data_IF_517951858506
#
_entry.id   IF_517951858506
#
_cell.length_a   1.000
_cell.length_b   1.000
_cell.length_c   1.000
_cell.angle_alpha   90.00
_cell.angle_beta   90.00
_cell.angle_gamma   90.00
#
_symmetry.space_group_name_H-M   'P 1'
#
loop_
_entity.id
_entity.type
_entity.pdbx_description
1 polymer ?
#
# COMPACT_ATOMS: atom_id res chain seq x y z
N UNK A 1 27.99 -3.16 -51.25
CA UNK A 1 28.31 -2.22 -52.11
C UNK A 1 27.50 -0.78 -51.51
N UNK A 2 28.10 -0.20 -51.33
CA UNK A 2 27.38 1.83 -51.13
C UNK A 2 26.81 2.13 -49.68
N UNK A 3 27.60 2.78 -48.81
CA UNK A 3 28.08 3.95 -48.65
C UNK A 3 26.98 4.82 -47.86
N UNK A 4 26.72 4.58 -46.95
CA UNK A 4 27.48 6.03 -46.24
C UNK A 4 26.19 7.66 -46.61
N UNK A 5 26.06 8.17 -45.00
CA UNK A 5 25.70 9.50 -45.00
C UNK A 5 25.70 10.05 -43.85
N UNK A 6 26.57 10.80 -42.81
CA UNK A 6 27.04 10.46 -42.06
C UNK A 6 26.63 12.43 -41.98
N UNK A 7 25.67 12.97 -40.98
CA UNK A 7 25.17 13.93 -40.71
C UNK A 7 25.53 14.67 -39.36
N UNK A 8 26.73 14.91 -38.99
CA UNK A 8 27.09 15.81 -38.02
C UNK A 8 26.31 17.71 -37.97
N UNK A 9 25.62 17.48 -36.75
CA UNK A 9 25.55 18.87 -36.41
C UNK A 9 25.90 19.22 -34.82
N UNK A 10 26.86 19.99 -35.05
CA UNK A 10 27.21 21.00 -33.57
C UNK A 10 26.67 21.96 -33.34
N UNK A 11 26.74 22.27 -32.35
CA UNK A 11 26.88 23.96 -31.72
C UNK A 11 25.05 23.87 -30.76
N UNK A 12 24.94 24.52 -30.05
CA UNK A 12 26.06 25.88 -29.12
C UNK A 12 25.94 25.59 -27.74
N UNK A 13 26.81 25.99 -27.18
CA UNK A 13 26.97 26.15 -25.57
C UNK A 13 26.15 27.81 -25.68
N UNK A 14 25.20 27.42 -24.31
CA UNK A 14 24.98 28.74 -23.57
C UNK A 14 25.26 28.97 -21.99
N UNK A 15 25.90 29.73 -21.67
CA UNK A 15 26.69 29.88 -20.44
C UNK A 15 25.67 31.50 -19.99
N UNK A 16 24.45 30.94 -19.33
CA UNK A 16 24.18 32.08 -18.25
C UNK A 16 23.69 31.95 -16.94
N UNK A 17 24.69 32.72 -16.40
CA UNK A 17 24.83 33.76 -15.52
C UNK A 17 24.31 33.44 -14.26
N UNK A 18 25.44 33.00 -13.16
CA UNK A 18 24.80 33.11 -11.88
C UNK A 18 24.62 34.63 -11.77
N UNK A 19 23.58 35.42 -11.32
CA UNK A 19 23.03 36.63 -11.04
C UNK A 19 22.69 36.11 -9.21
N UNK A 20 23.83 36.72 -8.49
CA UNK A 20 23.39 36.99 -7.22
C UNK A 20 22.79 38.19 -6.96
N UNK A 21 21.61 38.17 -6.81
CA UNK A 21 20.60 39.15 -6.18
C UNK A 21 20.27 38.79 -4.69
N UNK A 22 21.39 39.71 -3.96
CA UNK A 22 20.87 39.97 -2.76
C UNK A 22 19.21 41.04 -2.58
N UNK A 23 18.26 40.65 -2.77
CA UNK A 23 17.58 41.08 -2.61
C UNK A 23 16.95 40.85 -0.65
N UNK A 24 17.21 41.56 -0.17
CA UNK A 24 16.71 41.20 1.15
C UNK A 24 15.31 41.51 1.40
N UNK A 25 14.67 40.50 0.73
CA UNK A 25 13.15 40.21 0.79
C UNK A 25 12.79 39.79 2.03
N UNK A 26 12.15 40.48 2.88
CA UNK A 26 11.95 40.17 4.03
C UNK A 26 11.03 38.97 4.14
N UNK A 27 11.70 37.68 4.40
CA UNK A 27 10.83 36.42 4.28
C UNK A 27 9.58 36.65 4.92
N UNK A 28 8.21 36.50 4.90
CA UNK A 28 7.31 36.10 5.02
C UNK A 28 7.58 34.71 6.00
N UNK A 29 6.83 34.97 7.01
CA UNK A 29 7.23 34.41 8.18
C UNK A 29 6.04 32.82 7.96
N UNK A 30 6.10 31.85 7.78
CA UNK A 30 5.29 30.65 7.72
C UNK A 30 4.02 30.92 8.43
N UNK A 31 4.26 31.68 9.83
CA UNK A 31 2.83 31.88 10.43
C UNK A 31 2.19 33.38 9.62
N UNK A 32 2.56 34.16 8.84
CA UNK A 32 2.23 34.85 7.70
C UNK A 32 1.71 34.86 6.67
N UNK A 33 1.80 33.62 6.46
CA UNK A 33 1.92 32.30 5.00
C UNK A 33 0.56 31.90 5.42
N UNK A 34 0.39 31.41 6.58
CA UNK A 34 -1.11 30.43 7.33
C UNK A 34 -2.02 31.26 7.54
N UNK A 35 -1.82 32.19 8.19
CA UNK A 35 -2.60 33.60 7.99
C UNK A 35 -3.51 34.04 6.90
N UNK A 36 -2.60 34.30 6.04
CA UNK A 36 -3.28 34.78 4.85
C UNK A 36 -4.11 33.39 3.88
N UNK A 37 -3.60 32.34 4.00
CA UNK A 37 -4.49 31.39 3.48
C UNK A 37 -5.29 30.84 4.34
N UNK A 38 -5.79 31.59 5.75
CA UNK A 38 -6.94 31.29 5.87
C UNK A 38 -6.70 30.16 6.43
N UNK A 39 -5.82 29.85 6.89
CA UNK A 39 -5.64 28.25 7.68
C UNK A 39 -5.33 29.23 9.72
N UNK A 40 -6.89 28.82 10.18
CA UNK A 40 -5.89 29.52 11.57
C UNK A 40 -5.30 28.81 12.54
N UNK A 41 -3.90 28.79 12.40
CA UNK A 41 -2.92 28.22 13.49
C UNK A 41 -3.80 27.60 14.45
N UNK A 42 -4.08 26.72 15.44
CA UNK A 42 -4.29 26.35 16.40
C UNK A 42 -3.25 26.91 17.19
N UNK A 43 -3.38 27.57 18.24
CA UNK A 43 -2.31 28.32 19.54
C UNK A 43 -1.11 27.08 19.73
N UNK A 44 -0.19 27.36 19.47
CA UNK A 44 1.21 26.08 19.50
C UNK A 44 1.19 25.08 20.42
N UNK A 45 -0.19 25.00 21.32
CA UNK A 45 0.14 24.17 22.67
C UNK A 45 -0.82 22.95 22.42
N UNK A 46 -1.71 22.33 21.17
CA UNK A 46 -2.72 21.27 21.07
C UNK A 46 -2.33 20.91 19.78
N UNK A 47 -1.51 20.64 19.04
CA UNK A 47 -1.23 19.68 18.06
C UNK A 47 -0.72 18.36 18.65
N UNK A 48 -1.59 17.89 19.20
CA UNK A 48 -1.37 16.37 19.84
C UNK A 48 -0.78 15.60 18.53
N UNK A 49 0.97 15.33 18.34
CA UNK A 49 1.50 14.71 17.75
C UNK A 49 1.35 13.13 17.77
N UNK A 50 0.11 12.40 17.21
CA UNK A 50 0.06 11.21 17.92
C UNK A 50 1.16 10.46 16.81
N UNK A 51 1.66 9.86 18.00
CA UNK A 51 2.62 9.54 17.71
C UNK A 51 2.58 8.17 16.22
N UNK A 52 3.65 8.32 16.08
CA UNK A 52 3.74 7.04 14.74
C UNK A 52 2.92 6.02 14.80
N UNK A 53 3.13 5.49 16.34
CA UNK A 53 1.94 4.06 16.71
C UNK A 53 1.13 4.03 16.89
N UNK A 54 0.19 5.61 17.30
CA UNK A 54 -1.20 6.20 17.32
C UNK A 54 -1.65 6.00 16.39
N UNK A 55 -1.10 6.71 15.41
CA UNK A 55 -1.84 6.89 13.96
C UNK A 55 -1.74 4.95 13.29
N UNK A 56 -0.84 4.40 13.35
CA UNK A 56 -1.03 3.19 12.77
C UNK A 56 -1.95 2.06 13.47
N UNK A 57 -2.33 2.73 14.87
CA UNK A 57 -3.49 1.83 15.51
C UNK A 57 -4.90 2.54 15.46
N UNK A 58 -5.25 3.28 14.59
CA UNK A 58 -5.99 3.64 13.94
C UNK A 58 -7.07 2.69 12.86
N UNK A 59 -8.38 2.39 13.28
CA UNK A 59 -8.71 1.62 11.66
C UNK A 59 -8.37 2.72 10.65
N UNK A 60 -8.48 1.78 9.30
CA UNK A 60 -8.16 2.14 8.29
C UNK A 60 -9.66 2.09 7.41
N UNK A 61 -10.45 3.46 6.96
CA UNK A 61 -11.88 3.54 6.23
C UNK A 61 -11.69 3.28 4.97
N UNK A 62 -12.49 2.10 5.12
CA UNK A 62 -12.98 1.36 3.75
C UNK A 62 -13.56 2.06 2.30
N UNK A 63 -13.62 1.85 1.23
CA UNK A 63 -13.95 2.99 0.31
C UNK A 63 -15.78 2.91 0.45
N UNK A 64 -16.08 1.58 1.11
CA UNK A 64 -17.44 1.25 0.86
C UNK A 64 -17.43 0.17 1.98
N UNK A 65 -19.06 0.28 3.42
CA UNK A 65 -19.35 -0.77 3.89
C UNK A 65 -18.55 -0.21 5.20
N UNK A 66 -19.12 -1.36 6.44
CA UNK A 66 -19.09 -1.16 8.14
C UNK A 66 -17.90 -1.44 8.48
N UNK A 67 -16.95 -2.98 7.99
CA UNK A 67 -16.28 -3.14 8.34
C UNK A 67 -15.19 -2.62 8.47
N UNK A 68 -14.50 -2.97 9.43
CA UNK A 68 -13.57 -1.77 10.08
C UNK A 68 -12.25 -3.03 9.71
N UNK A 69 -11.44 -2.70 9.60
CA UNK A 69 -9.80 -2.89 9.09
C UNK A 69 -8.44 -2.52 10.31
N UNK A 70 -7.92 -3.17 10.75
CA UNK A 70 -6.43 -2.22 11.69
C UNK A 70 -5.66 -2.77 10.73
N UNK A 71 -5.15 -1.74 10.57
CA UNK A 71 -3.32 -2.35 9.99
C UNK A 71 -2.57 -3.23 10.67
N UNK A 72 -1.79 -4.15 10.08
CA UNK A 72 -1.28 -5.42 10.66
C UNK A 72 0.13 -4.87 11.52
N UNK A 73 0.16 -5.36 12.91
CA UNK A 73 1.70 -5.13 13.48
C UNK A 73 2.45 -5.68 12.07
N UNK A 74 4.00 -5.63 12.21
CA UNK A 74 4.92 -5.43 11.39
C UNK A 74 5.39 -7.38 11.81
N UNK A 75 4.46 -7.75 12.79
CA UNK A 75 5.14 -9.85 13.26
C UNK A 75 3.71 -10.69 12.98
N UNK A 76 3.03 -9.76 12.06
CA UNK A 76 1.53 -10.40 11.40
C UNK A 76 2.08 -11.99 10.91
N UNK A 77 2.88 -11.68 9.79
CA UNK A 77 3.31 -12.59 8.80
C UNK A 77 3.71 -14.00 9.41
N UNK A 78 4.07 -13.96 11.05
CA UNK A 78 4.80 -14.81 11.66
C UNK A 78 3.79 -15.48 12.10
N UNK A 79 2.54 -15.18 12.48
CA UNK A 79 1.17 -16.13 12.86
C UNK A 79 0.71 -16.98 11.21
N UNK A 80 1.69 -16.64 10.26
CA UNK A 80 1.48 -17.77 9.31
C UNK A 80 1.92 -19.16 9.29
N UNK A 81 3.36 -18.96 10.39
CA UNK A 81 4.31 -19.97 10.31
C UNK A 81 5.32 -20.42 8.69
N UNK A 82 4.88 -21.70 8.83
CA UNK A 82 6.06 -22.11 7.98
C UNK A 82 5.15 -21.96 6.20
N UNK A 83 5.27 -20.70 5.85
CA UNK A 83 5.28 -20.79 4.17
C UNK A 83 6.42 -20.29 3.39
N UNK A 84 6.24 -20.56 1.83
CA UNK A 84 7.49 -20.72 1.12
C UNK A 84 7.29 -19.17 0.32
N UNK A 85 6.03 -18.61 0.39
CA UNK A 85 6.05 -17.31 0.07
C UNK A 85 4.90 -16.62 0.38
N UNK A 86 5.01 -15.42 0.18
CA UNK A 86 3.25 -14.33 0.38
C UNK A 86 3.53 -13.42 -0.18
N UNK A 87 2.31 -12.32 -0.03
CA UNK A 87 1.87 -11.81 -0.57
C UNK A 87 1.37 -10.33 0.70
N UNK A 88 0.99 -9.38 0.71
CA UNK A 88 0.12 -8.36 1.73
C UNK A 88 -0.40 -7.80 0.54
N UNK A 89 -1.74 -7.28 1.09
CA UNK A 89 -2.43 -6.62 0.79
C UNK A 89 -2.69 -5.05 1.87
N UNK A 90 -1.77 -4.09 0.73
CA UNK A 90 -1.41 -2.33 1.12
C UNK A 90 -2.37 -1.89 0.87
N UNK A 91 -2.68 -0.38 1.66
CA UNK A 91 -3.87 0.29 1.18
C UNK A 91 -3.34 1.47 2.23
N UNK A 92 -3.66 2.65 1.27
CA UNK A 92 -3.18 3.92 2.20
C UNK A 92 -1.62 3.66 3.00
N UNK A 93 -0.85 3.14 2.63
CA UNK A 93 1.09 2.42 3.06
C UNK A 93 0.76 1.54 4.16
N UNK A 94 -0.15 1.31 4.52
CA UNK A 94 -0.68 0.41 5.26
C UNK A 94 -0.99 -1.27 5.08
N UNK A 95 -0.47 -2.03 5.40
CA UNK A 95 -0.85 -3.35 4.99
C UNK A 95 -2.06 -3.75 6.06
N UNK A 96 -3.05 -4.64 5.50
CA UNK A 96 -4.24 -4.58 6.06
C UNK A 96 -4.35 -6.26 5.95
N UNK A 97 -4.09 -7.05 5.40
CA UNK A 97 -3.62 -8.39 4.90
C UNK A 97 -2.22 -9.05 4.51
N UNK A 98 -1.86 -10.20 4.99
CA UNK A 98 -0.85 -10.63 5.07
C UNK A 98 -1.66 -12.37 4.97
N UNK A 99 -1.10 -12.74 3.29
CA UNK A 99 -1.44 -14.11 3.13
C UNK A 99 -0.36 -15.36 2.81
N UNK A 100 -0.15 -16.26 2.71
CA UNK A 100 0.77 -16.98 2.61
C UNK A 100 0.74 -18.58 2.13
N UNK A 101 1.12 -19.40 1.67
CA UNK A 101 1.48 -20.74 1.13
C UNK A 101 2.42 -21.26 1.35
N UNK A 102 2.57 -22.58 1.57
CA UNK A 102 3.54 -23.45 0.77
C UNK A 102 3.62 -23.79 -0.34
N UNK A 103 4.67 -24.52 -0.76
CA UNK A 103 5.11 -24.44 -2.15
C UNK A 103 3.67 -25.36 -3.03
N UNK A 104 3.55 -26.31 -2.30
CA UNK A 104 2.55 -27.66 -2.29
C UNK A 104 1.02 -27.14 -3.06
N UNK A 105 1.09 -27.79 -4.51
CA UNK A 105 0.00 -27.00 -5.25
C UNK A 105 -1.51 -27.67 -4.58
N UNK A 106 -1.47 -28.65 -3.71
CA UNK A 106 -2.80 -29.10 -2.85
C UNK A 106 -2.95 -28.26 -1.35
N UNK A 107 -1.70 -27.24 -0.78
CA UNK A 107 -1.78 -26.07 0.10
C UNK A 107 -3.25 -24.79 -0.59
N UNK A 108 -3.80 -24.99 0.75
CA UNK A 108 -4.76 -23.54 0.16
C UNK A 108 -4.38 -22.30 0.22
N UNK A 109 -3.33 -22.70 1.45
CA UNK A 109 -2.67 -21.28 2.12
C UNK A 109 -3.44 -20.43 3.09
N UNK A 110 -3.39 -19.42 3.70
CA UNK A 110 -3.67 -19.11 4.71
C UNK A 110 -3.84 -17.66 4.63
N UNK A 111 -4.24 -16.53 5.31
CA UNK A 111 -4.18 -15.28 5.80
C UNK A 111 -4.25 -14.53 6.70
N UNK A 112 -3.36 -13.48 7.28
CA UNK A 112 -3.56 -12.98 8.37
C UNK A 112 -4.83 -11.32 8.34
N UNK A 113 -5.35 -11.07 9.35
CA UNK A 113 -5.66 -9.53 9.18
C UNK A 113 -6.62 -9.33 10.57
N UNK A 114 -6.58 -7.89 10.96
CA UNK A 114 -7.49 -7.66 12.16
C UNK A 114 -8.47 -6.89 11.57
N UNK A 115 -9.87 -7.70 12.05
CA UNK A 115 -11.27 -6.90 12.00
C UNK A 115 -11.51 -6.53 13.53
N UNK A 116 -11.99 -5.44 13.39
CA UNK A 116 -12.68 -4.46 14.70
C UNK A 116 -11.56 -5.01 15.92
N UNK A 117 -10.56 -4.64 15.76
CA UNK A 117 -9.49 -4.62 16.27
C UNK A 117 -9.62 -6.29 17.16
N UNK A 118 -9.53 -7.46 16.44
CA UNK A 118 -8.95 -8.98 16.55
C UNK A 118 -8.79 -9.56 15.30
N UNK A 119 -7.52 -10.23 15.92
CA UNK A 119 -6.78 -10.75 14.91
C UNK A 119 -7.44 -12.14 14.42
N UNK A 120 -7.71 -11.87 13.14
CA UNK A 120 -8.20 -13.44 12.62
C UNK A 120 -7.34 -14.09 11.39
N UNK A 121 -7.63 -15.22 11.44
CA UNK A 121 -6.91 -16.34 10.68
C UNK A 121 -7.65 -17.06 9.92
N UNK A 122 -7.82 -16.78 8.40
CA UNK A 122 -8.54 -17.60 7.23
C UNK A 122 -7.82 -18.42 6.21
N UNK A 123 -8.33 -19.23 6.15
CA UNK A 123 -7.65 -20.63 5.54
C UNK A 123 -8.17 -20.19 3.95
N UNK A 124 -7.51 -20.37 3.02
CA UNK A 124 -7.80 -20.22 1.58
C UNK A 124 -9.04 -21.58 1.31
N UNK A 125 -9.79 -20.91 0.43
CA UNK A 125 -11.11 -21.59 -0.26
C UNK A 125 -10.29 -22.66 -1.27
N UNK A 126 -9.65 -22.06 -1.82
CA UNK A 126 -9.02 -22.72 -3.35
C UNK A 126 -7.33 -23.29 -3.05
N UNK A 127 -7.21 -24.94 -3.26
CA UNK A 127 -6.23 -24.78 -3.71
C UNK A 127 -5.41 -24.53 -4.92
N UNK A 128 -3.79 -24.22 -4.90
CA UNK A 128 -3.18 -24.20 -5.47
C UNK A 128 -1.67 -23.47 -5.43
N UNK A 129 -1.41 -23.59 -4.16
CA UNK A 129 -0.76 -23.05 -3.48
C UNK A 129 0.41 -21.14 -3.46
N UNK A 130 1.20 -21.47 -3.41
CA UNK A 130 1.68 -19.88 -3.73
C UNK A 130 1.27 -19.13 -5.19
N UNK A 131 0.95 -19.82 -5.94
CA UNK A 131 0.58 -19.21 -7.31
C UNK A 131 -0.96 -19.00 -6.62
N UNK A 132 -1.47 -19.60 -6.56
CA UNK A 132 -3.16 -19.14 -6.07
C UNK A 132 -2.82 -17.85 -4.85
N UNK A 133 -2.09 -17.87 -4.17
CA UNK A 133 -1.86 -16.67 -3.23
C UNK A 133 -1.55 -15.35 -3.84
N UNK A 134 -0.74 -15.65 -5.35
CA UNK A 134 0.13 -14.19 -5.62
C UNK A 134 -1.35 -13.94 -6.84
N UNK A 135 -2.34 -15.10 -7.34
CA UNK A 135 -3.57 -14.52 -8.29
C UNK A 135 -4.49 -13.72 -7.94
N UNK A 136 -4.83 -13.24 -6.52
CA UNK A 136 -5.39 -13.02 -5.62
C UNK A 136 -6.38 -14.14 -4.82
N UNK A 137 -5.78 -14.59 -3.41
CA UNK A 137 -6.78 -15.83 -2.73
C UNK A 137 -7.96 -15.08 -2.48
N UNK A 138 -9.17 -16.20 -2.70
CA UNK A 138 -10.63 -15.86 -1.86
C UNK A 138 -9.89 -16.76 -0.10
N UNK A 139 -10.24 -16.25 0.91
CA UNK A 139 -10.20 -16.30 2.62
C UNK A 139 -11.45 -16.60 2.95
N UNK A 140 -11.97 -17.66 3.57
CA UNK A 140 -13.10 -17.41 4.63
C UNK A 140 -12.80 -18.42 5.81
N UNK A 141 -13.49 -17.85 6.73
CA UNK A 141 -13.75 -18.69 7.82
C UNK A 141 -14.53 -17.44 9.32
N UNK A 142 -14.45 -17.75 10.11
CA UNK A 142 -14.41 -16.98 11.66
C UNK A 142 -16.10 -15.76 11.09
N UNK A 143 -17.11 -16.53 10.38
CA UNK A 143 -18.06 -15.77 9.54
C UNK A 143 -17.69 -14.75 8.36
N UNK A 144 -16.40 -14.43 8.18
CA UNK A 144 -15.94 -13.51 6.79
C UNK A 144 -15.68 -14.61 5.79
N UNK A 145 -15.75 -14.15 4.87
CA UNK A 145 -15.20 -13.96 3.58
C UNK A 145 -14.21 -12.85 2.73
N UNK A 146 -12.90 -13.11 2.96
CA UNK A 146 -12.24 -11.73 2.17
C UNK A 146 -11.44 -12.67 1.17
N UNK A 147 -11.51 -11.86 0.13
CA UNK A 147 -11.32 -11.94 -1.67
C UNK A 147 -10.16 -10.61 -2.15
N UNK A 148 -9.51 -10.54 -2.35
CA UNK A 148 -8.00 -10.13 -2.98
C UNK A 148 -8.57 -9.62 -4.54
N UNK A 149 -8.97 -8.78 -5.01
CA UNK A 149 -9.38 -8.97 -6.35
C UNK A 149 -7.69 -8.11 -7.50
N UNK A 150 -7.27 -8.45 -7.97
CA UNK A 150 -5.68 -8.69 -8.22
C UNK A 150 -6.52 -7.99 -9.71
N UNK A 151 -5.35 -6.54 -10.20
CA UNK A 151 -5.66 -6.40 -11.33
C UNK A 151 -4.79 -7.31 -12.59
N UNK A 152 -5.40 -7.37 -13.60
CA UNK A 152 -4.71 -8.16 -14.54
C UNK A 152 -3.34 -7.07 -15.37
N UNK A 153 -2.66 -8.13 -16.19
CA UNK A 153 -1.31 -7.64 -16.58
C UNK A 153 -0.40 -7.79 -15.79
N UNK A 154 0.74 -7.07 -16.33
CA UNK A 154 2.65 -7.22 -15.68
C UNK A 154 2.47 -6.79 -14.06
N UNK A 155 2.85 -6.95 -13.22
CA UNK A 155 3.74 -6.68 -12.29
C UNK A 155 4.34 -5.31 -12.05
N UNK A 156 4.27 -4.29 -11.76
CA UNK A 156 5.31 -3.70 -11.33
C UNK A 156 6.25 -4.02 -10.44
N UNK A 157 7.45 -3.68 -10.70
CA UNK A 157 8.93 -4.20 -9.55
C UNK A 157 8.90 -3.04 -8.63
N UNK A 158 8.64 -3.21 -7.64
CA UNK A 158 9.47 -2.32 -6.42
C UNK A 158 10.10 -3.13 -5.12
N UNK A 159 11.61 -2.82 -4.91
CA UNK A 159 11.99 -2.84 -3.40
C UNK A 159 11.85 -5.34 -3.97
N UNK A 160 12.66 -5.49 -5.11
CA UNK A 160 12.38 -6.94 -5.08
C UNK A 160 10.87 -7.39 -4.73
N UNK A 161 10.13 -7.08 -4.81
CA UNK A 161 8.55 -7.51 -4.64
C UNK A 161 7.93 -7.22 -6.09
N UNK A 162 6.81 -8.19 -6.96
CA UNK A 162 6.10 -7.74 -7.95
C UNK A 162 4.73 -7.54 -6.88
N UNK A 163 4.50 -6.17 -7.49
CA UNK A 163 2.95 -5.42 -7.39
C UNK A 163 2.30 -4.93 -8.25
N UNK A 164 0.68 -5.47 -7.99
CA UNK A 164 -0.33 -4.96 -8.57
C UNK A 164 -1.34 -4.55 -8.37
N UNK A 165 -2.13 -3.23 -8.73
CA UNK A 165 -3.37 -2.91 -8.31
C UNK A 165 -4.39 -3.93 -7.65
N UNK A 166 -4.69 -3.93 -6.79
CA UNK A 166 -5.89 -4.75 -6.22
C UNK A 166 -6.90 -3.81 -5.28
N UNK A 167 -8.29 -4.56 -5.03
CA UNK A 167 -9.03 -3.84 -4.34
C UNK A 167 -9.25 -5.60 -3.29
N UNK A 168 -9.70 -5.13 -1.68
CA UNK A 168 -9.84 -6.39 -0.88
C UNK A 168 -11.56 -5.72 -0.80
N UNK A 169 -12.04 -6.94 -1.01
CA UNK A 169 -13.54 -7.32 -0.57
C UNK A 169 -13.93 -8.29 0.76
N UNK A 170 -14.04 -7.59 1.78
CA UNK A 170 -14.50 -8.16 3.11
C UNK A 170 -16.43 -8.41 3.11
N UNK A 171 -16.46 -9.80 2.71
CA UNK A 171 -18.04 -10.13 3.49
C UNK A 171 -18.13 -10.64 4.99
N UNK A 172 -19.01 -9.98 5.71
CA UNK A 172 -19.12 -10.18 7.20
C UNK A 172 -20.84 -10.33 7.93
N UNK A 173 -21.12 -10.55 9.27
CA UNK A 173 -22.75 -10.16 9.38
C UNK A 173 -22.91 -9.32 9.10
N UNK A 174 -22.42 -8.03 8.97
CA UNK A 174 -22.84 -6.55 9.02
C UNK A 174 -23.28 -6.64 7.49
N UNK A 175 -22.14 -6.72 6.38
CA UNK A 175 -22.18 -6.78 5.46
C UNK A 175 -21.30 -6.99 4.42
N UNK A 176 -20.75 -6.03 3.41
CA UNK A 176 -19.91 -5.98 2.51
C UNK A 176 -19.14 -5.31 2.32
N UNK A 177 -17.88 -5.02 2.56
CA UNK A 177 -17.14 -3.83 2.57
C UNK A 177 -15.92 -3.76 1.55
N UNK A 178 -15.37 -2.55 1.05
CA UNK A 178 -14.64 -3.00 -0.24
C UNK A 178 -13.42 -1.74 0.25
N UNK A 179 -12.20 -2.01 -0.05
CA UNK A 179 -10.98 -0.91 0.17
C UNK A 179 -10.24 -1.62 -1.17
N UNK A 180 -10.60 -0.19 -1.80
CA UNK A 180 -10.41 0.18 -3.45
C UNK A 180 -9.39 0.87 -3.29
N UNK A 181 -8.44 0.82 -4.98
CA UNK A 181 -7.22 0.77 -4.94
C UNK A 181 -5.72 0.85 -4.03
N UNK A 182 -6.17 -0.23 -3.22
CA UNK A 182 -4.81 -0.76 -2.92
C UNK A 182 -3.91 -1.43 -3.73
N UNK A 183 -2.91 -1.79 -3.17
CA UNK A 183 -1.42 -2.84 -3.85
C UNK A 183 -1.70 -4.33 -3.47
N UNK A 184 -1.68 -5.14 -4.40
CA UNK A 184 -1.03 -6.46 -3.76
C UNK A 184 0.17 -6.61 -4.37
N UNK A 185 0.93 -6.81 -3.03
CA UNK A 185 2.62 -7.27 -3.31
C UNK A 185 3.11 -8.49 -2.46
N UNK A 186 3.80 -9.02 -3.60
CA UNK A 186 4.47 -10.25 -3.07
C UNK A 186 5.62 -10.57 -3.39
N UNK A 187 6.11 -11.33 -2.19
CA UNK A 187 7.28 -11.39 -2.29
C UNK A 187 7.68 -12.96 -3.18
N UNK A 188 8.73 -13.17 -4.33
CA UNK A 188 8.71 -14.45 -4.37
C UNK A 188 9.87 -15.32 -4.28
#
# INVERSE_FOLDING_TARGET
MKRAAICLCLAALAAGGCSKSNDASSGESADDYAARAGVSSPGANDVGTSSVAEVNAQPVLASEGSTRLMPLASDAPMALGKVAGGCSFIYQGRSLLVAGSEKDVGDKGKGVLVIDGRQVMLPGVEAGGLQMIESGPTLAGDGFTVSVLRGEGEPSRANGKNEWGADLLVKGPTGETTFSQGKWSCTA
#
